data_IF_840891514003
#
_entry.id   IF_840891514003
#
_cell.length_a   1.000
_cell.length_b   1.000
_cell.length_c   1.000
_cell.angle_alpha   90.00
_cell.angle_beta   90.00
_cell.angle_gamma   90.00
#
_symmetry.space_group_name_H-M   'P 1'
#
loop_
_entity.id
_entity.type
_entity.pdbx_description
1 polymer ?
#
# COMPACT_ATOMS: atom_id res chain seq x y z
N UNK A 1 7.48 2.92 11.30
CA UNK A 1 8.87 3.03 11.15
C UNK A 1 8.94 4.37 10.09
N UNK A 2 10.32 4.72 10.05
CA UNK A 2 10.26 6.01 9.31
C UNK A 2 11.96 5.98 8.67
N UNK A 3 12.39 5.73 7.79
CA UNK A 3 13.99 5.48 7.44
C UNK A 3 14.75 7.27 7.62
N UNK A 4 13.90 8.10 7.67
CA UNK A 4 14.39 9.54 7.49
C UNK A 4 14.48 10.22 8.71
N UNK A 5 15.68 9.86 9.62
CA UNK A 5 15.82 10.66 10.93
C UNK A 5 15.27 12.19 11.34
N UNK A 6 15.37 12.69 9.92
CA UNK A 6 15.42 14.09 9.69
C UNK A 6 14.23 14.94 9.50
N UNK A 7 13.30 13.70 8.52
CA UNK A 7 11.56 13.85 8.76
C UNK A 7 11.14 13.84 10.22
N UNK A 8 11.69 12.68 11.06
CA UNK A 8 11.19 12.04 12.02
C UNK A 8 11.69 13.22 12.68
N UNK A 9 12.95 14.01 13.22
CA UNK A 9 12.83 15.12 14.26
C UNK A 9 12.35 16.70 13.43
N UNK A 10 12.09 16.80 12.38
CA UNK A 10 10.51 18.19 11.92
C UNK A 10 10.02 17.52 12.73
N UNK A 11 9.21 16.51 11.93
CA UNK A 11 7.80 16.13 12.47
C UNK A 11 7.78 16.70 14.28
N UNK A 12 8.10 15.44 14.99
CA UNK A 12 8.80 16.08 16.54
C UNK A 12 8.54 17.68 16.84
N UNK A 13 9.50 18.42 16.19
CA UNK A 13 9.56 19.80 15.96
C UNK A 13 8.41 20.53 16.07
N UNK A 14 7.77 20.72 14.94
CA UNK A 14 6.45 21.40 14.39
C UNK A 14 5.26 20.76 14.49
N UNK A 15 5.44 19.35 14.58
CA UNK A 15 3.75 18.83 14.28
C UNK A 15 4.06 17.71 15.44
N UNK A 16 4.41 17.76 16.28
CA UNK A 16 4.61 16.68 17.41
C UNK A 16 2.96 15.78 18.01
N UNK A 17 3.26 14.57 18.14
CA UNK A 17 2.30 13.71 18.58
C UNK A 17 1.61 13.84 20.01
N UNK A 18 0.01 13.93 19.59
CA UNK A 18 -0.40 14.33 21.05
C UNK A 18 -0.05 13.49 22.00
N UNK A 19 0.34 14.08 23.43
CA UNK A 19 0.18 12.87 24.70
C UNK A 19 -0.46 12.10 24.89
N UNK A 20 -0.11 10.89 24.83
CA UNK A 20 -0.89 9.75 25.25
C UNK A 20 -1.61 9.16 23.82
N UNK A 21 -0.86 9.29 22.55
CA UNK A 21 -1.45 9.18 21.30
C UNK A 21 -1.30 7.23 21.20
N UNK A 22 -0.44 6.77 21.91
CA UNK A 22 0.02 5.39 21.71
C UNK A 22 0.86 5.29 20.66
N UNK A 23 1.28 5.98 19.80
CA UNK A 23 2.24 5.75 18.94
C UNK A 23 3.55 5.75 19.37
N UNK A 24 4.37 4.76 18.58
CA UNK A 24 5.91 4.23 19.06
C UNK A 24 6.35 4.94 17.60
N UNK A 25 7.48 5.66 17.63
CA UNK A 25 8.25 5.86 16.44
C UNK A 25 9.47 5.06 16.37
N UNK A 26 9.71 4.48 15.36
CA UNK A 26 11.00 3.83 15.32
C UNK A 26 11.62 4.31 13.77
N UNK A 27 13.29 5.31 13.74
CA UNK A 27 14.32 5.69 12.69
C UNK A 27 14.72 4.21 12.16
N UNK A 28 13.84 3.41 11.74
CA UNK A 28 14.45 1.89 10.87
C UNK A 28 13.80 1.87 9.40
N UNK A 29 14.36 1.04 8.52
CA UNK A 29 13.98 0.70 7.21
C UNK A 29 12.68 -0.11 7.40
N UNK A 30 11.55 -0.01 6.78
CA UNK A 30 10.40 -0.98 6.95
C UNK A 30 10.72 -2.44 6.99
N UNK A 31 11.43 -2.67 5.47
CA UNK A 31 11.78 -4.14 5.61
C UNK A 31 13.07 -4.84 6.31
N UNK A 32 13.78 -3.98 7.07
CA UNK A 32 14.80 -4.38 7.57
C UNK A 32 13.39 -4.93 9.35
N UNK A 33 12.82 -4.35 9.60
CA UNK A 33 12.01 -3.81 10.88
C UNK A 33 11.28 -5.37 10.38
N UNK A 34 10.59 -5.58 9.15
CA UNK A 34 9.10 -6.52 8.98
C UNK A 34 10.40 -7.93 9.19
N UNK A 35 11.20 -7.93 8.87
CA UNK A 35 12.13 -9.47 8.78
C UNK A 35 12.66 -9.50 10.47
N UNK A 36 12.52 -8.60 11.25
CA UNK A 36 13.21 -8.88 12.71
C UNK A 36 11.82 -8.84 13.50
N UNK A 37 10.74 -8.68 13.13
CA UNK A 37 9.49 -8.40 13.78
C UNK A 37 8.66 -9.92 14.26
N UNK A 38 8.44 -10.52 15.21
CA UNK A 38 7.81 -11.71 15.59
C UNK A 38 6.55 -11.78 13.99
N UNK A 39 6.25 -13.92 13.98
CA UNK A 39 5.21 -13.91 13.79
C UNK A 39 4.01 -13.45 14.45
N UNK A 40 2.71 -13.23 13.83
CA UNK A 40 1.45 -12.74 14.54
C UNK A 40 1.73 -11.45 15.50
N UNK A 41 2.29 -10.53 15.14
CA UNK A 41 2.71 -9.46 16.04
C UNK A 41 1.71 -8.39 15.64
N UNK A 42 0.61 -8.04 14.29
CA UNK A 42 -0.17 -6.75 14.17
C UNK A 42 -1.44 -7.23 13.89
N UNK A 43 -1.82 -6.51 14.21
CA UNK A 43 -3.76 -7.13 13.50
C UNK A 43 -3.75 -6.34 12.09
N UNK A 44 -3.09 -4.82 12.00
CA UNK A 44 -3.14 -4.49 10.87
C UNK A 44 -1.60 -3.53 10.35
N UNK A 45 -1.36 -3.91 8.98
CA UNK A 45 -0.03 -3.05 8.64
C UNK A 45 -0.25 -2.21 7.34
N UNK A 46 0.27 -1.13 7.53
CA UNK A 46 0.30 -0.26 6.56
C UNK A 46 1.60 0.04 6.10
N UNK A 47 1.64 0.08 4.49
CA UNK A 47 2.76 1.09 3.95
C UNK A 47 2.39 2.08 3.05
N UNK A 48 2.35 3.12 3.81
CA UNK A 48 2.60 4.35 2.82
C UNK A 48 3.83 5.09 3.00
N UNK A 49 4.80 3.83 2.07
CA UNK A 49 5.94 4.15 1.61
C UNK A 49 6.11 4.89 0.57
N UNK A 50 6.50 6.40 0.43
CA UNK A 50 7.33 7.01 -0.82
C UNK A 50 9.06 7.60 -0.10
N UNK A 51 9.21 6.61 -1.00
CA UNK A 51 11.22 7.31 -0.95
C UNK A 51 11.42 8.84 -1.64
N UNK A 52 10.88 9.31 -1.26
CA UNK A 52 10.33 10.52 -2.14
C UNK A 52 8.74 10.39 -2.90
N UNK A 53 9.01 10.29 -4.18
CA UNK A 53 7.80 10.00 -4.73
C UNK A 53 7.59 9.09 -5.09
N UNK A 54 7.89 7.88 -4.89
CA UNK A 54 8.44 6.10 -5.15
C UNK A 54 8.29 5.31 -4.41
N UNK A 55 7.61 3.79 -3.96
CA UNK A 55 8.21 3.03 -3.62
C UNK A 55 9.13 2.34 -3.45
N UNK A 56 10.05 2.37 -2.47
CA UNK A 56 11.40 1.32 -2.73
C UNK A 56 10.92 -0.21 -3.06
N UNK A 57 12.36 -0.29 -4.41
CA UNK A 57 12.22 -1.70 -4.71
C UNK A 57 12.19 -2.89 -4.03
N UNK A 58 12.85 -3.02 -2.79
CA UNK A 58 12.62 -3.82 -2.57
C UNK A 58 11.55 -4.42 -1.22
N UNK A 59 10.22 -3.38 -1.03
CA UNK A 59 9.57 -3.53 -0.75
C UNK A 59 8.07 -4.12 -1.61
N UNK A 60 8.54 -3.97 -3.01
CA UNK A 60 7.51 -4.34 -4.19
C UNK A 60 7.49 -5.48 -4.52
N UNK A 61 7.97 -6.39 -3.43
CA UNK A 61 8.01 -8.01 -4.03
C UNK A 61 7.55 -9.30 -3.19
N UNK A 62 7.51 -10.73 -3.95
CA UNK A 62 6.91 -11.58 -3.21
C UNK A 62 7.22 -12.01 -1.88
N UNK A 63 8.66 -11.82 -1.91
CA UNK A 63 9.55 -11.74 -0.43
C UNK A 63 9.12 -11.33 0.99
N UNK A 64 8.92 -9.48 0.17
CA UNK A 64 8.47 -8.81 1.29
C UNK A 64 6.43 -9.39 2.03
N UNK A 65 5.91 -9.29 0.51
CA UNK A 65 4.64 -9.84 0.55
C UNK A 65 4.40 -10.79 1.72
N UNK A 66 5.35 -11.84 1.26
CA UNK A 66 5.45 -12.99 2.69
C UNK A 66 5.87 -12.29 4.06
N UNK A 67 6.55 -11.91 4.37
CA UNK A 67 6.89 -11.20 5.53
C UNK A 67 5.99 -10.05 5.97
N UNK A 68 5.17 -9.62 5.46
CA UNK A 68 4.16 -8.89 5.58
C UNK A 68 2.52 -10.10 6.11
N UNK A 69 2.61 -11.03 5.02
CA UNK A 69 2.04 -11.75 5.92
C UNK A 69 2.40 -12.68 7.28
N UNK A 70 3.57 -13.15 7.44
CA UNK A 70 4.08 -13.55 8.46
C UNK A 70 3.81 -12.52 9.87
N UNK A 71 3.95 -11.47 9.58
CA UNK A 71 4.05 -10.82 11.04
C UNK A 71 2.40 -10.19 10.82
N UNK A 72 1.05 -10.38 10.36
CA UNK A 72 0.25 -10.25 10.37
C UNK A 72 -0.80 -11.65 11.26
N UNK A 73 -1.62 -11.32 12.08
CA UNK A 73 -2.27 -11.95 13.10
C UNK A 73 -3.19 -13.16 12.22
N UNK A 74 -3.61 -13.66 12.38
CA UNK A 74 -4.78 -15.17 11.89
C UNK A 74 -5.79 -13.67 11.89
N UNK A 75 -6.57 -13.02 10.46
CA UNK A 75 -7.60 -12.37 9.88
C UNK A 75 -7.33 -11.12 10.13
N UNK A 76 -5.69 -10.81 10.24
CA UNK A 76 -5.16 -9.20 10.26
C UNK A 76 -5.53 -8.93 8.55
N UNK A 77 -5.17 -7.52 8.43
CA UNK A 77 -5.22 -7.11 6.86
C UNK A 77 -4.01 -6.07 7.02
N UNK A 78 -3.06 -6.43 5.45
CA UNK A 78 -2.34 -5.73 4.52
C UNK A 78 -2.95 -4.24 3.92
N UNK A 79 -2.14 -3.34 4.02
CA UNK A 79 -2.64 -1.82 3.22
C UNK A 79 -1.46 -1.40 3.10
N UNK A 80 -1.34 -1.48 1.51
CA UNK A 80 -0.64 -0.23 1.09
C UNK A 80 -0.90 0.87 0.51
N UNK A 81 -0.26 2.17 -0.12
CA UNK A 81 -0.74 3.22 -0.52
C UNK A 81 0.12 2.99 -1.73
N UNK A 82 -0.48 2.89 -2.85
CA UNK A 82 0.54 2.36 -3.93
C UNK A 82 0.29 3.38 -5.62
N UNK A 83 1.37 4.03 -6.27
CA UNK A 83 0.93 5.21 -7.29
C UNK A 83 0.96 4.33 -8.27
N UNK A 84 0.50 4.84 -9.57
CA UNK A 84 0.34 4.37 -10.59
C UNK A 84 -0.67 5.39 -11.43
N UNK A 85 -0.01 5.07 -13.12
CA UNK A 85 -1.20 5.57 -14.14
C UNK A 85 -0.85 4.63 -15.15
N UNK A 86 -2.21 4.59 -16.05
CA UNK A 86 -2.42 3.96 -17.04
C UNK A 86 -0.57 3.51 -18.10
N UNK A 87 -0.42 1.99 -18.27
CA UNK A 87 -1.16 0.91 -18.54
C UNK A 87 -1.44 0.04 -17.43
N UNK A 88 -0.86 1.01 -16.11
CA UNK A 88 -1.15 0.03 -14.67
C UNK A 88 -0.06 -1.26 -14.39
N UNK A 89 1.11 -0.80 -15.17
CA UNK A 89 1.83 -1.71 -15.05
C UNK A 89 2.77 -2.13 -13.91
N UNK A 90 2.59 -0.81 -12.90
CA UNK A 90 3.46 -1.43 -11.60
C UNK A 90 2.40 -2.17 -10.92
N UNK A 91 0.97 -1.41 -10.67
CA UNK A 91 -0.42 -1.69 -9.93
C UNK A 91 -0.78 -3.11 -10.26
N UNK A 92 -0.42 -3.51 -10.94
CA UNK A 92 -1.11 -4.58 -11.99
C UNK A 92 0.25 -6.17 -11.33
N UNK A 93 1.34 -5.45 -11.43
CA UNK A 93 2.52 -6.30 -10.70
C UNK A 93 2.43 -6.46 -9.32
N UNK A 94 2.08 -5.30 -8.73
CA UNK A 94 2.19 -5.70 -7.41
C UNK A 94 0.64 -6.40 -6.82
N UNK A 95 -0.29 -6.16 -7.40
CA UNK A 95 -1.33 -7.19 -6.77
C UNK A 95 -1.24 -8.33 -7.50
N UNK A 96 -0.52 -8.93 -8.76
CA UNK A 96 -0.10 -10.27 -8.80
C UNK A 96 0.22 -10.73 -7.60
N UNK A 97 1.37 -9.87 -7.36
CA UNK A 97 2.43 -10.50 -6.23
C UNK A 97 1.66 -10.56 -4.95
N UNK A 98 1.17 -9.86 -4.72
CA UNK A 98 0.23 -10.37 -3.02
C UNK A 98 -1.23 -11.34 -3.32
N UNK A 99 -1.41 -11.40 -4.41
CA UNK A 99 -2.24 -12.66 -4.64
C UNK A 99 -2.06 -14.08 -5.06
N UNK A 100 0.00 -14.17 -4.84
CA UNK A 100 0.29 -15.28 -4.32
C UNK A 100 0.43 -15.71 -2.73
N UNK A 101 -0.27 -14.80 -2.04
CA UNK A 101 -0.10 -14.63 -0.41
C UNK A 101 -1.13 -14.46 0.49
N UNK A 102 -2.40 -13.61 -0.51
CA UNK A 102 -3.55 -13.40 -0.21
C UNK A 102 -4.49 -13.90 -0.84
N UNK A 103 -5.52 -14.57 -0.14
CA UNK A 103 -6.35 -14.85 -0.95
C UNK A 103 -7.32 -13.60 -1.34
N UNK A 104 -7.93 -12.41 -0.38
CA UNK A 104 -9.02 -11.58 -1.03
C UNK A 104 -8.08 -10.19 -1.36
N UNK A 105 -8.08 -9.88 -2.25
CA UNK A 105 -7.78 -8.58 -2.56
C UNK A 105 -9.19 -7.52 -2.91
N UNK A 106 -8.96 -6.26 -2.41
CA UNK A 106 -9.34 -5.27 -2.81
C UNK A 106 -8.61 -3.88 -2.89
N UNK A 107 -9.16 -2.94 -3.99
CA UNK A 107 -8.67 -2.16 -4.53
C UNK A 107 -9.19 -0.57 -3.96
N UNK A 108 -9.07 0.46 -3.40
CA UNK A 108 -9.21 1.48 -3.58
C UNK A 108 -9.09 2.91 -3.92
N UNK A 109 -9.69 3.50 -4.94
CA UNK A 109 -9.17 4.79 -5.98
C UNK A 109 -10.11 5.71 -6.38
N UNK A 110 -9.97 6.50 -6.93
CA UNK A 110 -10.76 7.66 -7.70
C UNK A 110 -10.63 7.24 -8.52
N UNK A 111 -12.43 7.08 -9.10
CA UNK A 111 -12.68 6.44 -10.74
C UNK A 111 -12.24 7.54 -11.97
N UNK A 112 -11.28 8.26 -11.70
CA UNK A 112 -10.56 9.00 -12.91
C UNK A 112 -9.18 8.37 -12.74
N UNK A 113 -8.29 7.68 -11.65
CA UNK A 113 -7.35 7.27 -11.38
C UNK A 113 -8.15 5.48 -11.87
N UNK A 114 -8.75 4.89 -12.00
CA UNK A 114 -9.60 3.38 -12.54
C UNK A 114 -9.47 3.60 -13.79
N UNK A 115 -10.04 4.21 -14.12
CA UNK A 115 -10.38 4.54 -15.81
C UNK A 115 -8.84 5.36 -16.90
N UNK A 116 -7.71 5.04 -16.03
CA UNK A 116 -6.50 5.88 -16.68
C UNK A 116 -6.15 7.37 -16.86
N UNK A 117 -6.94 8.09 -16.14
CA UNK A 117 -6.97 9.47 -17.25
C UNK A 117 -6.31 10.27 -16.17
N UNK A 118 -5.76 9.71 -15.53
CA UNK A 118 -4.33 10.42 -14.98
C UNK A 118 -3.77 9.57 -13.72
N UNK A 119 -2.54 9.89 -13.50
CA UNK A 119 -1.66 9.30 -12.15
C UNK A 119 -2.70 9.67 -11.21
N UNK A 120 -1.95 8.40 -10.36
CA UNK A 120 -3.02 8.92 -8.71
C UNK A 120 -3.13 7.50 -8.20
N UNK A 121 -3.11 7.30 -6.81
CA UNK A 121 -2.97 6.66 -5.73
C UNK A 121 -3.99 5.27 -5.47
N UNK A 122 -3.49 4.13 -5.52
CA UNK A 122 -4.68 3.28 -5.19
C UNK A 122 -4.23 2.29 -4.19
N UNK A 123 -4.94 2.11 -3.08
CA UNK A 123 -4.69 1.74 -1.92
C UNK A 123 -5.27 0.47 -2.09
N UNK A 124 -4.15 -0.66 -1.72
CA UNK A 124 -4.07 -2.37 -1.96
C UNK A 124 -4.58 -2.15 -0.57
N UNK A 125 -5.56 -3.35 -0.39
CA UNK A 125 -6.14 -3.95 0.74
C UNK A 125 -5.80 -5.82 0.46
N UNK A 126 -4.93 -6.31 1.12
CA UNK A 126 -5.25 -7.65 1.02
C UNK A 126 -5.01 -8.16 2.77
N UNK A 127 -5.75 -9.73 2.61
CA UNK A 127 -6.17 -10.50 3.61
C UNK A 127 -6.45 -11.58 3.06
N UNK A 128 -6.72 -12.95 4.52
CA UNK A 128 -7.15 -13.73 4.76
C UNK A 128 -8.54 -14.21 4.38
N UNK A 129 -9.24 -13.20 4.58
CA UNK A 129 -10.57 -12.80 4.59
C UNK A 129 -11.49 -11.96 4.24
N UNK A 130 -12.71 -12.05 3.72
CA UNK A 130 -13.22 -11.09 2.73
C UNK A 130 -13.24 -9.68 4.01
N UNK A 131 -12.72 -8.58 3.23
CA UNK A 131 -13.04 -7.48 3.78
C UNK A 131 -14.65 -6.87 3.50
N UNK A 132 -15.00 -6.36 4.15
CA UNK A 132 -16.53 -5.66 4.33
C UNK A 132 -16.85 -4.46 2.94
N UNK A 133 -16.73 -5.26 2.26
CA UNK A 133 -16.78 -4.09 0.74
C UNK A 133 -17.73 -2.77 0.92
N UNK A 134 -18.55 -3.31 1.35
CA UNK A 134 -20.16 -2.92 1.15
C UNK A 134 -19.65 -1.89 2.33
N UNK A 135 -19.23 -1.68 3.45
CA UNK A 135 -19.06 -0.70 4.17
C UNK A 135 -18.02 0.27 3.83
N UNK A 136 -16.97 -0.28 3.40
CA UNK A 136 -16.14 0.04 2.71
C UNK A 136 -16.19 1.20 1.37
N UNK A 137 -17.18 0.69 0.63
CA UNK A 137 -17.95 1.54 -0.48
C UNK A 137 -18.79 2.16 -0.25
N UNK A 138 -19.42 1.98 0.85
CA UNK A 138 -20.54 3.48 1.23
C UNK A 138 -18.99 4.17 2.00
N UNK A 139 -17.87 4.48 2.87
CA UNK A 139 -17.05 5.05 3.50
C UNK A 139 -16.83 5.72 2.50
N UNK A 140 -15.93 5.48 1.32
CA UNK A 140 -15.20 5.94 0.46
C UNK A 140 -16.00 6.84 -0.96
N UNK A 141 -16.89 6.38 -0.91
CA UNK A 141 -18.41 7.14 -1.57
C UNK A 141 -18.47 8.53 -1.32
N UNK A 142 -18.31 8.79 0.05
CA UNK A 142 -19.14 9.40 1.18
C UNK A 142 -17.39 10.68 1.37
N UNK A 143 -16.75 10.11 0.93
CA UNK A 143 -15.00 11.07 1.57
C UNK A 143 -15.44 12.46 0.61
N UNK A 144 -14.77 13.68 0.59
CA UNK A 144 -14.75 14.63 -0.03
C UNK A 144 -14.10 14.56 -1.38
N UNK A 145 -13.21 13.29 -1.69
CA UNK A 145 -13.08 12.83 -2.88
C UNK A 145 -13.49 11.72 -3.47
N UNK A 146 -14.31 11.20 -3.46
CA UNK A 146 -15.06 9.99 -3.98
C UNK A 146 -14.34 9.33 -4.37
N UNK A 147 -14.38 8.08 -3.68
CA UNK A 147 -13.65 6.89 -4.23
C UNK A 147 -14.32 5.36 -4.91
N UNK A 148 -13.66 4.72 -5.07
CA UNK A 148 -14.73 3.33 -5.46
C UNK A 148 -13.84 2.14 -5.02
N UNK A 149 -14.30 0.68 -4.96
CA UNK A 149 -13.91 -0.07 -4.10
C UNK A 149 -13.74 -0.91 -5.18
N UNK A 150 -12.91 -1.57 -6.01
CA UNK A 150 -12.80 -2.48 -6.71
C UNK A 150 -12.76 -4.12 -5.61
N UNK A 151 -12.89 -4.94 -6.27
CA UNK A 151 -12.87 -6.16 -5.50
C UNK A 151 -13.31 -7.48 -6.57
N UNK A 152 -13.06 -8.98 -5.81
CA UNK A 152 -13.02 -10.07 -6.66
C UNK A 152 -12.96 -10.09 -7.99
N UNK A 153 -14.16 -10.35 -9.03
CA UNK A 153 -13.54 -10.85 -10.44
C UNK A 153 -12.99 -9.62 -11.37
N UNK A 154 -13.90 -8.59 -10.96
CA UNK A 154 -12.98 -6.95 -11.42
C UNK A 154 -11.40 -6.90 -11.11
N UNK A 155 -11.08 -6.89 -9.46
CA UNK A 155 -9.14 -7.24 -9.44
C UNK A 155 -8.42 -8.56 -10.27
N UNK A 156 -9.15 -9.30 -10.46
CA UNK A 156 -8.64 -10.47 -10.77
C UNK A 156 -8.75 -10.34 -12.72
N UNK A 157 -9.47 -9.59 -13.40
CA UNK A 157 -9.27 -9.08 -14.55
C UNK A 157 -8.67 -8.16 -14.98
N UNK A 158 -8.27 -7.34 -14.01
CA UNK A 158 -7.26 -6.10 -13.37
C UNK A 158 -5.97 -6.77 -13.67
N UNK A 159 -5.58 -7.65 -12.54
CA UNK A 159 -4.17 -7.93 -12.67
C UNK A 159 -4.01 -9.22 -14.51
N UNK A 160 -5.06 -9.15 -14.71
CA UNK A 160 -4.71 -9.69 -16.26
C UNK A 160 -3.67 -10.62 -15.81
N UNK A 161 -2.66 -10.81 -16.95
CA UNK A 161 -1.50 -11.78 -17.55
C UNK A 161 -0.12 -11.02 -16.66
N UNK A 162 -0.09 -9.85 -15.65
CA UNK A 162 0.96 -10.21 -15.12
C UNK A 162 1.16 -10.97 -13.89
N UNK A 163 2.67 -10.54 -13.45
CA UNK A 163 3.28 -11.48 -13.33
C UNK A 163 3.83 -11.47 -11.59
N UNK A 164 4.16 -12.06 -11.02
CA UNK A 164 4.23 -11.36 -9.41
C UNK A 164 6.07 -11.29 -9.68
N UNK A 165 6.26 -10.30 -8.60
CA UNK A 165 7.71 -9.77 -8.87
C UNK A 165 8.83 -10.57 -8.02
N UNK A 166 9.50 -11.02 -8.15
CA UNK A 166 10.85 -11.52 -7.34
C UNK A 166 11.87 -10.56 -6.76
N UNK A 167 12.65 -11.31 -5.88
CA UNK A 167 13.68 -10.15 -5.20
C UNK A 167 14.83 -9.12 -6.55
N UNK A 168 14.85 -10.44 -7.95
CA UNK A 168 15.65 -10.18 -8.65
C UNK A 168 14.94 -9.24 -9.80
N UNK A 169 13.74 -9.39 -9.91
CA UNK A 169 13.14 -8.60 -10.63
C UNK A 169 12.76 -7.08 -10.19
N UNK A 170 13.21 -6.56 -8.98
CA UNK A 170 12.63 -5.47 -8.10
C UNK A 170 12.44 -4.32 -8.38
N UNK A 171 11.84 -3.15 -9.25
CA UNK A 171 11.94 -2.32 -9.56
C UNK A 171 10.77 -1.51 -8.21
N UNK A 172 11.25 0.32 -8.52
CA UNK A 172 10.90 1.10 -7.84
C UNK A 172 9.35 1.17 -8.49
N UNK A 173 8.36 1.91 -7.94
CA UNK A 173 7.19 2.65 -8.20
C UNK A 173 7.62 3.64 -9.36
N UNK A 174 6.74 3.99 -10.27
CA UNK A 174 7.06 4.49 -11.27
C UNK A 174 7.26 5.70 -10.85
N UNK A 175 7.83 7.40 -11.31
CA UNK A 175 8.17 8.44 -11.41
C UNK A 175 6.96 8.88 -11.62
N UNK A 176 6.36 9.68 -10.50
CA UNK A 176 5.13 10.71 -10.81
C UNK A 176 5.21 11.54 -12.25
N UNK A 177 4.51 11.93 -12.99
CA UNK A 177 4.89 12.84 -13.64
C UNK A 177 4.69 14.52 -13.37
N UNK A 178 5.35 15.32 -13.66
CA UNK A 178 5.38 16.77 -13.44
C UNK A 178 4.36 17.12 -13.11
N UNK A 179 3.58 18.17 -11.90
CA UNK A 179 2.90 18.37 -11.37
C UNK A 179 1.69 17.41 -10.84
N UNK A 180 1.90 15.92 -10.79
CA UNK A 180 0.74 14.86 -10.27
C UNK A 180 -0.06 15.02 -8.64
N UNK A 181 1.55 15.87 -7.82
CA UNK A 181 0.94 16.11 -6.29
C UNK A 181 0.79 17.37 -6.05
N UNK A 182 0.50 18.44 -7.16
CA UNK A 182 0.09 20.15 -6.91
C UNK A 182 -1.02 19.79 -6.33
N UNK A 183 -0.90 20.56 -4.78
CA UNK A 183 -2.20 20.87 -4.48
C UNK A 183 -3.09 22.11 -4.91
N UNK A 184 -3.91 22.27 -5.26
CA UNK A 184 -4.91 22.90 -6.27
C UNK A 184 -5.17 24.14 -5.56
#
# INVERSE_FOLDING_TARGET
>A
MEADRGLLDLVAEYLPLPKGAGVAVHAADARAWLSAAPDDAADVLIADVFGGSRVPAHLTTLAYAREAERVLRPGGTYLANLADSAPFAFLRSQLATFAEVFEELALVAEPGVLRGRRFGNAVLIASHRPPDVAALARRVAADVFPARVEHGAAVREFIGGARPVGDADAVPSPVPPGGSFGIG
#
